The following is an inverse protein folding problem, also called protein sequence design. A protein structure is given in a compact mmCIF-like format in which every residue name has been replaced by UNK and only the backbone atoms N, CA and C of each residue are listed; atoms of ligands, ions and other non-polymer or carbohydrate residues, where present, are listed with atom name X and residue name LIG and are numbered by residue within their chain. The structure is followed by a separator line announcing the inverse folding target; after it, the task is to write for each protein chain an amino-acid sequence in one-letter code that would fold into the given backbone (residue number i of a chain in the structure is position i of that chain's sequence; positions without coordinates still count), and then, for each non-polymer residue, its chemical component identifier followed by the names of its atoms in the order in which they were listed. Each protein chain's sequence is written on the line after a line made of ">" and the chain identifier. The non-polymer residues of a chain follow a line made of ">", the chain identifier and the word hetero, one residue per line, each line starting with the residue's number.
data_IF_180200015097
#
_entry.id   IF_180200015097
#
_cell.length_a   1.000
_cell.length_b   1.000
_cell.length_c   1.000
_cell.angle_alpha   90.00
_cell.angle_beta   90.00
_cell.angle_gamma   90.00
#
_symmetry.space_group_name_H-M   'P 1'
#
loop_
_entity.id
_entity.type
_entity.pdbx_description
1 polymer ?
#
# COMPACT_ATOMS: atom_id res chain seq x y z
N UNK A 1 -8.17 -25.06 -5.61
CA UNK A 1 -8.57 -23.89 -5.65
C UNK A 1 -8.67 -23.42 -4.48
N UNK A 2 -8.05 -22.50 -3.67
CA UNK A 2 -8.58 -21.96 -2.25
C UNK A 2 -9.49 -20.32 -2.09
N UNK A 3 -9.05 -19.96 -3.21
CA UNK A 3 -9.60 -18.43 -3.28
C UNK A 3 -9.01 -17.80 -4.66
N UNK A 4 -9.97 -16.82 -5.24
CA UNK A 4 -9.87 -16.03 -6.36
C UNK A 4 -9.96 -14.59 -6.49
N UNK A 5 -8.51 -13.64 -6.48
CA UNK A 5 -8.99 -12.56 -6.32
C UNK A 5 -9.07 -11.48 -7.68
N UNK A 6 -10.10 -10.74 -7.39
CA UNK A 6 -10.38 -9.89 -8.69
C UNK A 6 -9.52 -8.59 -8.38
N UNK A 7 -8.52 -8.00 -9.63
CA UNK A 7 -8.03 -7.16 -8.93
C UNK A 7 -8.13 -6.08 -10.85
N UNK A 8 -8.06 -4.89 -10.59
CA UNK A 8 -8.55 -3.89 -11.82
C UNK A 8 -7.34 -3.92 -13.14
N UNK A 9 -7.13 -3.79 -14.05
CA UNK A 9 -6.19 -3.81 -14.78
C UNK A 9 -5.00 -2.58 -14.28
N UNK A 10 -4.01 -2.37 -14.25
CA UNK A 10 -3.10 -1.37 -14.24
C UNK A 10 -2.84 -0.89 -15.66
N UNK A 11 -2.94 0.39 -16.38
CA UNK A 11 -2.86 0.94 -17.70
C UNK A 11 -1.50 1.29 -17.39
N UNK A 12 -0.35 0.65 -17.58
CA UNK A 12 0.95 1.40 -17.36
C UNK A 12 1.40 1.91 -19.04
N UNK A 13 2.46 2.81 -19.27
CA UNK A 13 2.62 3.63 -20.08
C UNK A 13 3.40 2.38 -21.49
N UNK A 14 3.83 1.54 -20.92
CA UNK A 14 4.30 0.32 -21.68
C UNK A 14 2.88 -0.41 -22.67
N UNK A 15 2.69 0.43 -23.35
CA UNK A 15 0.95 -0.44 -23.81
C UNK A 15 1.33 -0.49 -25.60
N UNK A 16 2.01 0.24 -25.96
CA UNK A 16 2.18 0.54 -27.70
C UNK A 16 2.08 -0.80 -28.26
N UNK A 17 1.21 -0.75 -29.01
CA UNK A 17 0.59 -1.97 -29.74
C UNK A 17 -0.05 -2.99 -29.48
N UNK A 18 0.09 -2.74 -28.26
CA UNK A 18 -0.76 -4.06 -27.18
C UNK A 18 -2.71 -2.81 -27.65
N UNK A 19 -3.84 -3.91 -27.47
CA UNK A 19 -5.11 -3.48 -27.44
C UNK A 19 -5.51 -2.59 -26.23
N UNK A 20 -6.26 -1.35 -26.86
CA UNK A 20 -6.25 -0.26 -25.96
C UNK A 20 -7.42 -0.38 -24.93
N UNK A 21 -7.36 -0.24 -23.71
CA UNK A 21 -8.20 -1.00 -22.77
C UNK A 21 -8.11 0.80 -22.15
N UNK A 22 -9.60 0.99 -21.93
CA UNK A 22 -10.07 2.25 -20.87
C UNK A 22 -9.95 2.02 -19.79
N UNK A 23 -9.52 2.86 -18.50
CA UNK A 23 -10.15 2.74 -17.18
C UNK A 23 -10.79 2.44 -16.60
N UNK A 24 -11.15 1.74 -15.53
CA UNK A 24 -12.52 1.99 -15.15
C UNK A 24 -13.00 3.11 -14.22
N UNK A 25 -14.19 3.31 -14.16
CA UNK A 25 -15.25 4.09 -13.95
C UNK A 25 -15.50 3.61 -12.39
N UNK A 26 -15.96 4.88 -11.57
CA UNK A 26 -16.15 4.73 -9.98
C UNK A 26 -18.04 3.58 -10.17
N UNK A 27 -18.42 3.89 -11.32
CA UNK A 27 -19.44 3.13 -11.70
C UNK A 27 -18.96 1.25 -11.98
N UNK A 28 -18.22 1.46 -12.73
CA UNK A 28 -17.81 0.16 -12.69
C UNK A 28 -17.21 -0.90 -11.85
N UNK A 29 -16.53 0.13 -10.67
CA UNK A 29 -16.16 -0.30 -9.68
C UNK A 29 -17.29 -0.92 -9.01
N UNK A 30 -18.55 -0.24 -8.84
CA UNK A 30 -19.80 -0.53 -8.13
C UNK A 30 -19.78 -1.80 -8.37
N UNK A 31 -20.32 -1.71 -9.74
CA UNK A 31 -21.00 -3.22 -10.28
C UNK A 31 -20.22 -4.61 -10.18
N UNK A 32 -19.07 -4.31 -9.99
CA UNK A 32 -17.73 -5.18 -9.82
C UNK A 32 -17.75 -6.09 -8.34
N UNK A 33 -17.84 -4.48 -7.19
CA UNK A 33 -18.21 -4.93 -6.26
C UNK A 33 -19.66 -5.93 -6.14
N UNK A 34 -20.28 -5.48 -6.28
CA UNK A 34 -21.86 -5.53 -6.05
C UNK A 34 -22.32 -7.41 -6.61
N UNK A 35 -21.79 -7.35 -7.95
CA UNK A 35 -20.93 -9.17 -8.43
C UNK A 35 -20.68 -9.81 -7.33
N UNK A 36 -19.26 -9.24 -6.98
CA UNK A 36 -18.31 -10.34 -5.93
C UNK A 36 -19.05 -10.16 -4.45
N UNK A 37 -20.17 -9.72 -4.02
CA UNK A 37 -20.20 -9.56 -2.92
C UNK A 37 -21.79 -10.36 -2.99
N UNK A 38 -22.45 -10.61 -4.35
CA UNK A 38 -23.60 -11.62 -4.48
C UNK A 38 -23.13 -13.15 -4.79
N UNK A 39 -22.15 -13.21 -5.28
CA UNK A 39 -21.35 -14.62 -4.59
C UNK A 39 -20.78 -14.52 -4.04
N UNK A 40 -20.28 -13.87 -3.10
CA UNK A 40 -19.75 -14.04 -1.19
C UNK A 40 -20.61 -14.62 -0.71
N UNK A 41 -21.53 -13.87 -0.55
CA UNK A 41 -23.06 -14.57 0.25
C UNK A 41 -23.78 -15.89 -0.55
N UNK A 42 -23.24 -16.18 -1.67
CA UNK A 42 -23.82 -17.29 -2.52
C UNK A 42 -23.08 -18.56 -1.65
N UNK A 43 -21.81 -18.63 -1.94
CA UNK A 43 -20.28 -19.18 -1.63
C UNK A 43 -20.46 -19.25 -0.15
N UNK A 44 -20.36 -18.25 0.51
CA UNK A 44 -20.03 -18.79 1.79
C UNK A 44 -21.26 -19.36 2.65
N UNK A 45 -22.57 -19.08 2.25
CA UNK A 45 -23.94 -19.74 2.44
C UNK A 45 -23.75 -20.96 2.27
N UNK A 46 -22.91 -22.06 1.47
CA UNK A 46 -22.67 -23.28 1.46
C UNK A 46 -21.52 -23.51 1.79
N UNK A 47 -20.60 -23.35 1.44
CA UNK A 47 -18.98 -23.58 2.09
C UNK A 47 -18.23 -23.06 2.94
N UNK A 48 -18.90 -21.66 4.05
CA UNK A 48 -18.69 -20.89 4.85
C UNK A 48 -17.47 -19.70 4.67
N UNK A 49 -17.02 -20.08 3.67
CA UNK A 49 -16.00 -19.10 3.29
C UNK A 49 -16.35 -17.98 2.11
N UNK A 50 -16.00 -17.33 1.69
CA UNK A 50 -16.21 -16.01 0.70
C UNK A 50 -15.57 -15.98 -0.79
N UNK A 51 -14.26 -17.03 -0.84
CA UNK A 51 -13.60 -17.12 -1.88
C UNK A 51 -13.57 -16.33 -3.49
N UNK A 52 -14.02 -15.75 -3.66
CA UNK A 52 -13.83 -14.70 -4.55
C UNK A 52 -13.43 -13.21 -3.56
N UNK A 53 -12.70 -12.04 -3.98
CA UNK A 53 -12.35 -11.55 -2.94
C UNK A 53 -12.33 -10.44 -3.93
N UNK A 54 -12.68 -9.20 -3.87
CA UNK A 54 -12.07 -7.72 -4.32
C UNK A 54 -11.09 -7.28 -3.82
N UNK A 55 -10.04 -6.20 -4.61
CA UNK A 55 -8.71 -5.86 -4.16
C UNK A 55 -9.14 -4.42 -3.59
N UNK A 56 -8.07 -4.22 -2.73
CA UNK A 56 -8.73 -2.70 -1.86
C UNK A 56 -8.93 -1.35 -2.84
N UNK A 57 -8.31 -2.04 -4.07
CA UNK A 57 -8.41 -0.76 -4.92
C UNK A 57 -9.88 -0.55 -5.81
N UNK A 58 -10.57 -1.64 -5.64
CA UNK A 58 -11.66 -1.56 -5.84
C UNK A 58 -12.53 -0.88 -5.40
N UNK A 59 -12.59 -1.20 -3.78
CA UNK A 59 -13.20 -0.43 -2.73
C UNK A 59 -12.84 1.13 -3.42
N UNK A 60 -12.04 1.62 -3.47
CA UNK A 60 -11.13 2.82 -3.40
C UNK A 60 -11.57 3.91 -4.61
N UNK A 61 -11.70 2.95 -5.49
CA UNK A 61 -12.26 3.51 -6.64
C UNK A 61 -13.68 3.86 -6.54
N UNK A 62 -14.56 2.70 -6.14
CA UNK A 62 -15.65 2.67 -5.86
C UNK A 62 -16.45 3.66 -4.68
N UNK A 63 -15.31 4.41 -4.04
CA UNK A 63 -15.55 5.72 -2.86
C UNK A 63 -16.37 4.52 -1.86
N UNK A 64 -16.12 3.55 -1.62
CA UNK A 64 -16.81 2.26 -0.74
C UNK A 64 -16.27 1.85 0.40
N UNK A 65 -16.76 1.80 1.83
CA UNK A 65 -15.94 1.37 2.84
C UNK A 65 -15.19 -0.14 2.32
N UNK A 66 -13.69 0.06 3.06
CA UNK A 66 -13.33 -1.58 3.08
C UNK A 66 -14.23 -2.96 3.76
N UNK A 67 -14.42 -3.97 3.19
CA UNK A 67 -14.86 -4.52 4.07
C UNK A 67 -14.75 -5.01 5.68
N UNK A 68 -15.08 -5.49 6.41
CA UNK A 68 -14.89 -5.79 7.50
C UNK A 68 -14.02 -7.09 7.61
N UNK A 69 -13.03 -7.35 8.56
CA UNK A 69 -12.26 -7.98 9.07
C UNK A 69 -12.49 -10.04 8.41
N UNK A 70 -13.87 -10.34 9.26
CA UNK A 70 -14.44 -11.59 8.77
C UNK A 70 -14.47 -11.94 7.22
N UNK A 71 -14.23 -10.45 6.14
CA UNK A 71 -14.91 -11.17 5.12
C UNK A 71 -13.35 -11.55 4.07
N UNK A 72 -12.43 -11.59 4.93
CA UNK A 72 -11.35 -11.80 4.22
C UNK A 72 -10.81 -13.40 4.34
N UNK A 73 -11.47 -13.96 5.07
CA UNK A 73 -10.97 -15.56 4.89
C UNK A 73 -9.63 -15.43 5.57
N UNK A 74 -8.69 -14.79 6.78
CA UNK A 74 -7.83 -14.61 7.38
C UNK A 74 -6.59 -14.47 6.13
N UNK A 75 -7.15 -13.21 5.17
CA UNK A 75 -6.51 -12.71 4.39
C UNK A 75 -5.30 -13.34 3.52
N UNK A 76 -5.83 -14.61 3.11
CA UNK A 76 -5.07 -15.07 2.06
C UNK A 76 -4.94 -14.75 0.43
N UNK A 77 -5.10 -13.38 0.48
CA UNK A 77 -4.57 -12.65 -1.13
C UNK A 77 -4.05 -11.27 -0.80
N UNK A 78 -3.61 -11.46 0.46
CA UNK A 78 -2.86 -9.88 0.37
C UNK A 78 -2.00 -9.55 -0.91
N UNK A 79 -1.15 -10.50 -1.06
CA UNK A 79 -0.29 -10.00 -2.40
C UNK A 79 -0.84 -9.92 -3.31
N UNK A 80 -1.97 -9.82 -3.56
CA UNK A 80 -2.89 -9.42 -4.74
C UNK A 80 -3.82 -8.09 -4.20
N UNK A 81 -3.41 -7.43 -2.97
CA UNK A 81 -3.97 -6.23 -2.53
C UNK A 81 -5.40 -6.62 -1.94
N UNK A 82 -5.59 -7.85 -1.61
CA UNK A 82 -6.90 -8.06 -0.47
C UNK A 82 -6.56 -7.88 0.84
N UNK A 83 -7.56 -7.03 1.13
CA UNK A 83 -7.36 -6.64 2.73
C UNK A 83 -6.36 -5.98 3.11
N UNK A 84 -5.24 -5.61 2.42
CA UNK A 84 -3.95 -4.92 3.05
C UNK A 84 -4.26 -3.93 4.21
N UNK A 85 -4.70 -3.01 3.69
CA UNK A 85 -5.03 -1.36 4.41
C UNK A 85 -6.33 -1.90 5.72
N UNK A 86 -7.13 -3.22 5.41
CA UNK A 86 -7.97 -3.31 6.85
C UNK A 86 -6.86 -3.98 7.71
N UNK A 87 -6.22 -4.97 7.47
CA UNK A 87 -5.24 -5.60 8.07
C UNK A 87 -4.47 -4.35 8.64
N UNK A 88 -3.58 -3.60 7.76
CA UNK A 88 -2.67 -2.47 8.75
C UNK A 88 -3.71 -1.26 9.58
N UNK A 89 -5.14 -1.42 9.32
CA UNK A 89 -5.82 -0.63 10.46
C UNK A 89 -5.92 -1.13 11.65
N UNK A 90 -6.08 -2.72 11.75
CA UNK A 90 -6.30 -3.51 12.55
C UNK A 90 -5.24 -3.63 13.77
N UNK A 91 -3.83 -4.33 12.59
CA UNK A 91 -2.56 -3.91 13.65
C UNK A 91 -2.32 -2.16 13.74
N UNK A 92 -2.26 -1.57 13.31
CA UNK A 92 -2.21 -0.14 14.32
C UNK A 92 -3.07 0.05 15.09
N UNK A 93 -4.54 -0.26 15.09
CA UNK A 93 -4.93 -0.39 16.46
C UNK A 93 -5.11 -0.76 17.42
N UNK A 94 -4.60 -2.27 17.34
CA UNK A 94 -3.93 -3.31 18.48
C UNK A 94 -2.50 -2.61 18.89
N UNK A 95 -1.68 -2.35 18.03
CA UNK A 95 -0.55 -1.93 18.58
C UNK A 95 -0.67 -0.38 19.60
N UNK A 96 -1.78 0.59 19.13
CA UNK A 96 -2.36 1.87 19.69
C UNK A 96 -2.90 1.25 21.16
N UNK A 97 -3.21 0.16 21.32
CA UNK A 97 -4.03 -0.36 22.40
C UNK A 97 -3.60 -0.94 23.51
N UNK A 98 -2.25 -1.58 23.10
CA UNK A 98 -1.54 -2.27 23.78
C UNK A 98 -0.11 -0.67 24.21
N UNK A 99 0.17 0.18 23.78
CA UNK A 99 1.10 0.52 24.14
C UNK A 99 0.80 2.12 24.57
N UNK A 100 1.93 2.69 25.81
CA UNK A 100 2.24 3.85 26.38
C UNK A 100 2.78 4.74 25.89
N UNK A 101 2.37 6.32 25.82
CA UNK A 101 3.23 7.18 25.14
C UNK A 101 4.47 7.84 26.24
N UNK A 102 5.45 7.54 26.04
CA UNK A 102 6.83 7.59 26.50
C UNK A 102 7.02 9.21 26.49
N UNK A 103 6.29 9.77 26.38
CA UNK A 103 6.40 11.60 25.37
C UNK A 103 8.03 11.72 25.23
N UNK A 104 8.40 10.64 24.22
CA UNK A 104 9.90 10.74 23.44
C UNK A 104 9.38 11.85 21.50
N UNK A 105 10.11 12.83 21.40
CA UNK A 105 10.01 13.33 20.27
C UNK A 105 11.02 12.71 19.20
N UNK A 106 10.02 11.87 18.14
CA UNK A 106 10.62 11.52 16.93
C UNK A 106 9.95 12.09 15.58
N UNK A 107 10.83 12.08 14.70
CA UNK A 107 10.08 12.71 13.41
C UNK A 107 10.65 11.03 12.54
N UNK A 108 9.57 10.59 11.86
CA UNK A 108 9.29 9.65 11.04
C UNK A 108 8.54 10.13 9.67
N UNK A 109 8.91 9.38 8.30
CA UNK A 109 8.54 10.05 7.17
C UNK A 109 8.42 8.44 6.47
N UNK A 110 7.36 8.71 6.22
CA UNK A 110 6.54 6.95 5.11
C UNK A 110 6.14 7.39 3.71
N UNK A 111 6.80 6.48 2.54
CA UNK A 111 6.92 6.86 1.62
C UNK A 111 5.85 5.61 0.80
N UNK A 112 4.67 6.23 0.10
CA UNK A 112 3.62 5.63 -0.19
C UNK A 112 3.26 5.62 -1.33
N UNK A 113 1.97 5.11 -2.31
CA UNK A 113 1.45 5.13 -3.72
C UNK A 113 0.68 5.86 -3.19
N UNK A 114 0.03 6.56 -4.27
CA UNK A 114 -1.24 8.27 -4.36
C UNK A 114 -2.47 7.00 -3.60
N UNK A 115 -2.71 6.28 -4.11
CA UNK A 115 -3.83 5.06 -3.79
C UNK A 115 -4.37 4.96 -2.47
N UNK A 116 -3.13 4.39 -1.30
CA UNK A 116 -3.22 4.06 -0.48
C UNK A 116 -3.00 5.52 0.99
N UNK A 117 -2.49 6.27 0.17
CA UNK A 117 -2.03 8.01 0.87
C UNK A 117 -3.04 8.00 1.77
N UNK A 118 -4.39 8.46 1.22
CA UNK A 118 -5.40 8.78 2.42
C UNK A 118 -5.61 8.38 3.68
N UNK A 119 -5.45 6.53 3.42
CA UNK A 119 -5.75 5.80 4.36
C UNK A 119 -4.44 5.80 5.41
N UNK A 120 -3.33 5.70 4.83
CA UNK A 120 -1.54 6.16 5.52
C UNK A 120 -2.17 7.15 6.26
N UNK A 121 -2.18 8.32 5.47
CA UNK A 121 -2.49 9.81 6.66
C UNK A 121 -3.70 9.23 7.72
N UNK A 122 -5.04 8.78 7.59
CA UNK A 122 -6.09 8.51 8.60
C UNK A 122 -5.28 7.68 9.73
N UNK A 123 -4.28 6.63 9.39
CA UNK A 123 -3.17 5.75 10.55
C UNK A 123 -2.62 6.67 10.76
N UNK A 124 -1.67 7.17 10.65
CA UNK A 124 -1.15 8.55 11.00
C UNK A 124 -1.19 9.23 11.93
N UNK A 125 -2.32 9.95 11.50
CA UNK A 125 -3.97 10.44 12.60
C UNK A 125 -4.02 10.23 13.73
N UNK A 126 -4.23 8.77 14.33
CA UNK A 126 -4.67 8.03 15.14
C UNK A 126 -3.25 7.98 16.26
N UNK A 127 -1.69 7.60 15.12
CA UNK A 127 -0.89 7.66 15.94
C UNK A 127 -0.20 8.74 16.76
N UNK A 128 -0.89 9.76 15.98
CA UNK A 128 -0.34 11.54 16.24
C UNK A 128 -1.05 11.77 17.39
N UNK A 129 -2.85 11.36 17.94
CA UNK A 129 -3.27 11.64 18.60
C UNK A 129 -2.99 10.97 19.95
N UNK A 130 -2.54 9.35 19.59
CA UNK A 130 -1.98 8.97 20.95
C UNK A 130 -0.51 9.48 21.63
N UNK A 131 0.54 9.86 20.53
CA UNK A 131 1.77 10.16 20.72
C UNK A 131 2.07 11.08 20.30
N UNK A 132 1.51 12.64 20.95
CA UNK A 132 1.82 14.15 20.05
C UNK A 132 3.32 14.61 20.31
N UNK A 133 3.90 14.11 20.74
CA UNK A 133 5.46 13.67 20.38
C UNK A 133 6.07 13.50 19.23
N UNK A 134 5.12 12.63 18.52
CA UNK A 134 5.86 12.07 17.06
C UNK A 134 5.28 13.10 15.97
N UNK A 135 5.98 13.51 15.05
CA UNK A 135 6.01 13.82 13.37
C UNK A 135 6.35 13.27 12.87
N UNK A 136 5.29 12.53 11.31
CA UNK A 136 4.79 11.82 10.96
C UNK A 136 4.81 12.60 9.81
N UNK A 137 5.68 12.54 8.63
CA UNK A 137 5.60 12.81 7.13
C UNK A 137 5.20 11.52 6.07
N UNK A 138 4.11 12.20 5.48
CA UNK A 138 3.90 10.89 4.56
C UNK A 138 4.23 11.49 3.08
N UNK A 139 4.66 10.89 2.36
CA UNK A 139 4.89 10.86 1.02
C UNK A 139 4.42 10.56 0.01
N UNK A 140 3.19 10.87 -0.49
CA UNK A 140 2.38 10.06 -1.88
C UNK A 140 3.55 9.97 -3.09
N UNK A 141 4.30 9.27 -3.12
CA UNK A 141 5.00 8.60 -4.63
C UNK A 141 4.16 8.70 -5.80
N UNK A 142 4.60 9.62 -6.96
CA UNK A 142 3.84 9.35 -8.03
C UNK A 142 4.77 8.45 -8.98
N UNK A 143 4.51 7.10 -9.87
CA UNK A 143 4.64 6.43 -10.68
C UNK A 143 5.57 7.19 -11.80
N UNK A 144 6.33 7.88 -11.88
CA UNK A 144 7.12 7.80 -13.36
C UNK A 144 7.50 6.78 -14.05
N UNK A 145 8.20 6.25 -13.62
CA UNK A 145 8.05 4.49 -14.27
C UNK A 145 7.37 4.08 -15.17
N UNK A 146 6.33 3.63 -14.40
CA UNK A 146 5.37 2.99 -15.01
C UNK A 146 4.11 3.55 -15.65
N UNK A 147 3.70 4.92 -15.57
CA UNK A 147 3.23 5.90 -15.20
C UNK A 147 2.27 6.13 -14.55
N UNK A 148 2.08 7.49 -14.40
CA UNK A 148 0.77 8.43 -13.30
C UNK A 148 -0.35 7.82 -12.76
N UNK A 149 -1.04 6.66 -14.05
CA UNK A 149 -2.42 5.81 -13.57
C UNK A 149 -2.14 4.57 -12.92
N UNK A 150 -0.33 3.91 -12.68
CA UNK A 150 -0.27 3.21 -11.54
C UNK A 150 -0.18 3.95 -10.80
N UNK A 151 -0.85 3.84 -9.34
CA UNK A 151 -0.98 4.30 -8.17
C UNK A 151 -0.58 3.58 -6.79
N UNK A 152 -0.80 2.02 -7.00
CA UNK A 152 -0.36 1.48 -6.12
C UNK A 152 1.02 1.46 -4.96
N UNK A 153 1.29 1.35 -4.07
CA UNK A 153 2.67 0.94 -3.91
C UNK A 153 3.39 0.06 -4.12
N UNK A 154 3.07 -1.10 -4.35
CA UNK A 154 4.24 -2.14 -4.74
C UNK A 154 4.71 -2.03 -6.04
N UNK A 155 3.95 -0.95 -6.72
CA UNK A 155 4.60 -0.71 -8.25
C UNK A 155 5.37 0.19 -8.50
N UNK A 156 5.92 0.78 -7.40
CA UNK A 156 6.76 2.04 -7.35
C UNK A 156 8.08 1.49 -6.92
N UNK A 157 9.11 2.30 -8.40
CA UNK A 157 10.68 2.06 -8.28
C UNK A 157 11.13 2.27 -7.71
N UNK A 158 12.33 2.68 -6.83
CA UNK A 158 13.50 2.94 -6.40
C UNK A 158 14.14 4.10 -6.77
N UNK A 159 14.17 4.29 -8.10
CA UNK A 159 14.54 5.68 -8.86
C UNK A 159 13.25 6.49 -8.42
N UNK A 160 11.88 6.26 -8.92
CA UNK A 160 10.44 7.37 -8.03
C UNK A 160 10.92 7.58 -7.11
N UNK A 161 10.98 6.57 -6.22
CA UNK A 161 11.05 7.27 -4.61
C UNK A 161 12.02 7.84 -4.43
N UNK A 162 13.61 7.67 -4.71
CA UNK A 162 14.50 8.36 -4.49
C UNK A 162 14.52 9.99 -5.24
N UNK A 163 13.93 9.85 -6.42
CA UNK A 163 13.55 11.17 -7.03
C UNK A 163 12.76 11.87 -6.42
N UNK A 164 11.79 11.82 -6.01
CA UNK A 164 11.18 12.82 -5.13
C UNK A 164 11.25 12.84 -3.83
N UNK A 165 12.28 12.00 -2.83
CA UNK A 165 12.58 12.47 -1.69
C UNK A 165 13.39 13.01 -1.45
N UNK A 166 14.29 12.80 -2.41
CA UNK A 166 15.49 13.74 -2.70
C UNK A 166 15.21 15.55 -2.34
N UNK A 167 16.08 16.39 -1.24
CA UNK A 167 15.93 17.16 -0.02
C UNK A 167 14.94 17.10 0.44
N UNK A 168 13.74 16.21 0.40
CA UNK A 168 13.15 16.14 1.44
C UNK A 168 12.87 16.02 3.35
N UNK A 169 12.34 16.71 3.76
CA UNK A 169 12.82 16.32 5.53
C UNK A 169 12.82 14.59 5.68
N UNK A 170 13.41 13.93 6.38
CA UNK A 170 13.10 12.57 6.20
C UNK A 170 12.92 12.52 7.50
N UNK A 171 13.61 12.62 8.80
CA UNK A 171 13.60 12.76 10.04
C UNK A 171 14.56 11.89 10.39
N UNK A 172 14.14 11.08 11.43
CA UNK A 172 15.02 9.41 12.28
C UNK A 172 15.36 8.69 11.23
N UNK A 173 13.79 8.08 10.32
CA UNK A 173 13.39 6.79 9.48
C UNK A 173 12.21 7.04 8.77
N UNK A 174 12.56 6.31 7.53
CA UNK A 174 11.83 6.07 6.24
C UNK A 174 11.48 5.57 6.06
N UNK A 175 10.11 4.91 6.42
CA UNK A 175 9.61 3.84 6.19
C UNK A 175 8.88 3.41 4.61
N UNK A 176 9.13 2.38 4.75
CA UNK A 176 9.17 1.98 2.88
C UNK A 176 7.91 0.28 3.32
N UNK A 177 6.82 0.83 2.56
CA UNK A 177 6.00 -0.72 2.50
C UNK A 177 6.80 -1.86 1.73
N UNK A 178 6.56 -3.01 2.71
CA UNK A 178 7.71 -4.35 1.94
C UNK A 178 6.91 -4.63 0.94
N UNK A 179 5.80 -4.33 0.35
CA UNK A 179 5.71 -4.81 -0.80
C UNK A 179 6.17 -4.17 -2.69
N UNK A 180 7.19 -3.00 -1.76
CA UNK A 180 7.78 -1.95 -2.75
C UNK A 180 8.96 -2.81 -3.48
N UNK A 181 9.26 -3.92 -2.25
CA UNK A 181 10.52 -4.52 -2.87
C UNK A 181 10.05 -6.05 -3.30
N UNK A 182 10.89 -6.37 -3.96
CA UNK A 182 10.87 -8.22 -4.62
C UNK A 182 10.36 -9.34 -3.71
N UNK A 183 10.08 -9.72 -3.48
CA UNK A 183 9.38 -10.79 -2.34
C UNK A 183 10.26 -11.76 -1.94
N UNK A 184 10.92 -11.48 -0.58
CA UNK A 184 12.03 -12.26 0.28
C UNK A 184 12.86 -11.22 -0.02
N UNK A 185 12.97 -9.88 -0.75
CA UNK A 185 14.16 -9.15 -1.27
C UNK A 185 14.46 -7.62 -0.44
N UNK A 186 15.39 -6.99 -0.63
CA UNK A 186 15.99 -5.95 -0.27
C UNK A 186 15.63 -4.69 -1.26
N UNK A 187 15.24 -5.95 -2.94
CA UNK A 187 15.48 -5.21 -4.10
C UNK A 187 14.32 -4.47 -4.78
N UNK A 188 14.16 -3.49 -5.22
CA UNK A 188 13.04 -2.79 -6.26
C UNK A 188 12.76 -3.48 -7.31
N UNK A 189 11.62 -2.88 -7.49
CA UNK A 189 11.29 -3.42 -9.36
C UNK A 189 12.88 -2.97 -10.45
N UNK A 190 12.99 -1.96 -10.19
CA UNK A 190 13.76 -1.70 -10.86
C UNK A 190 15.89 -2.21 -10.74
N UNK A 191 15.91 -3.45 -10.02
CA UNK A 191 17.00 -3.67 -9.67
C UNK A 191 17.53 -2.41 -8.19
N UNK A 192 17.26 -1.65 -8.14
CA UNK A 192 17.67 -0.84 -6.99
C UNK A 192 17.90 -1.42 -5.83
N UNK A 193 18.69 -1.27 -5.07
CA UNK A 193 18.69 -2.79 -3.82
C UNK A 193 18.69 -1.47 -2.58
N UNK A 194 17.73 -1.30 -1.60
CA UNK A 194 18.06 -0.40 -0.65
C UNK A 194 19.29 -0.44 0.34
N UNK A 195 20.03 -1.08 -0.18
CA UNK A 195 21.35 -1.93 0.73
C UNK A 195 22.44 -1.15 0.10
N UNK A 196 22.44 -0.75 -0.92
CA UNK A 196 23.63 0.06 -1.94
C UNK A 196 22.81 1.54 -2.72
N UNK A 197 21.72 1.62 -1.92
CA UNK A 197 21.28 2.99 -2.15
C UNK A 197 21.21 4.26 -0.96
N UNK A 198 21.52 3.26 0.74
CA UNK A 198 22.03 4.14 1.55
C UNK A 198 23.36 4.21 1.65
N UNK A 199 23.70 5.45 1.91
CA UNK A 199 25.13 5.96 2.36
C UNK A 199 25.94 5.21 3.55
N UNK A 200 26.75 4.11 3.16
CA UNK A 200 27.81 3.43 4.18
C UNK A 200 27.84 4.50 5.23
N UNK A 201 28.21 3.88 6.14
CA UNK A 201 28.77 4.34 7.27
C UNK A 201 30.21 4.48 6.94
N UNK A 202 30.87 4.33 5.93
CA UNK A 202 32.17 4.34 5.42
C UNK A 202 32.42 5.21 4.87
N UNK A 203 31.23 5.86 4.28
CA UNK A 203 31.55 6.98 3.05
C UNK A 203 31.63 8.51 3.52
N UNK A 204 31.57 8.27 4.55
CA UNK A 204 32.11 9.84 5.77
C UNK A 204 34.00 9.57 6.05
N UNK A 205 33.71 8.75 5.99
CA UNK A 205 35.36 8.36 6.40
C UNK A 205 36.48 9.19 5.40
N UNK A 206 36.55 9.96 5.22
CA UNK A 206 37.46 10.61 3.93
C UNK A 206 38.41 10.74 5.25
N UNK A 207 39.33 10.18 4.45
CA UNK A 207 41.12 10.18 4.62
C UNK A 207 41.87 11.60 4.82
N UNK A 208 42.13 11.76 5.95
CA UNK A 208 42.85 13.10 6.22
C UNK A 208 44.24 12.58 5.65
#
# INVERSE_FOLDING_TARGET
>A
MQSVSVVPVGLSRFRDGLYPLEPFTREDACRVIDLIEEWQKKIHKEHGIHFVHASDEWYILAERPLPEEERYDGYIQLENGVGMLRLLAAEVEEALAGLEDDGAKHTVSIATGRLPYPYIERYAGWIKEKFPGRTIHIYPIRNDFFGESITVSGLLTGQDVIAQLKGRQLGEYLLLPINMFRSGETTFLDDLCLLYTSPSPRDGATSR
#
